data_IF_739910917591
#
_entry.id   IF_739910917591
#
_cell.length_a   1.000
_cell.length_b   1.000
_cell.length_c   1.000
_cell.angle_alpha   90.00
_cell.angle_beta   90.00
_cell.angle_gamma   90.00
#
_symmetry.space_group_name_H-M   'P 1'
#
loop_
_entity.id
_entity.type
_entity.pdbx_description
1 polymer ?
#
# COMPACT_ATOMS: atom_id res chain seq x y z
N UNK A 1 5.59 -15.03 6.66
CA UNK A 1 5.00 -14.98 7.70
C UNK A 1 4.60 -14.11 8.84
N UNK A 2 4.44 -13.14 8.65
CA UNK A 2 4.64 -11.18 9.43
C UNK A 2 3.03 -11.25 9.49
N UNK A 3 1.84 -11.25 8.48
CA UNK A 3 0.89 -10.85 9.39
C UNK A 3 0.32 -11.91 10.09
N UNK A 4 1.09 -12.99 10.50
CA UNK A 4 -0.07 -13.38 11.61
C UNK A 4 0.42 -13.12 13.22
N UNK A 5 1.59 -12.43 12.81
CA UNK A 5 2.13 -11.41 14.13
C UNK A 5 1.18 -10.00 14.57
N UNK A 6 -0.34 -9.98 13.97
CA UNK A 6 -0.82 -8.62 14.20
C UNK A 6 -0.10 -8.15 14.50
N UNK A 7 0.53 -7.26 13.07
CA UNK A 7 1.34 -6.45 13.12
C UNK A 7 0.78 -5.08 13.41
N UNK A 8 1.01 -3.71 14.12
CA UNK A 8 0.38 -2.46 14.17
C UNK A 8 0.46 -1.74 12.69
N UNK A 9 1.30 -2.34 11.67
CA UNK A 9 1.65 -1.06 10.92
C UNK A 9 2.02 -2.42 9.18
N UNK A 10 1.83 -2.48 8.16
CA UNK A 10 2.44 -3.16 7.45
C UNK A 10 2.79 -2.28 6.18
N UNK A 11 3.69 -2.85 5.97
CA UNK A 11 4.60 -2.04 4.57
C UNK A 11 4.15 -3.00 3.37
N UNK A 12 3.45 -1.85 2.35
CA UNK A 12 2.50 -2.61 1.12
C UNK A 12 3.30 -2.44 -0.53
N UNK A 13 3.02 -2.93 -1.19
CA UNK A 13 2.79 -2.55 -2.98
C UNK A 13 1.53 -2.70 -3.34
N UNK A 14 0.98 -1.27 -3.56
CA UNK A 14 -0.32 -1.12 -3.55
C UNK A 14 -0.04 -0.94 -5.24
N UNK A 15 -0.48 -1.77 -6.38
CA UNK A 15 -0.54 -1.25 -8.01
C UNK A 15 -1.69 -1.03 -8.15
N UNK A 16 -2.38 -0.01 -8.88
CA UNK A 16 -3.69 0.60 -9.35
C UNK A 16 -3.73 -0.08 -10.94
N UNK A 17 -5.05 -0.21 -11.45
CA UNK A 17 -5.36 -0.13 -12.99
C UNK A 17 -4.38 0.52 -13.73
N UNK A 18 -3.82 1.96 -13.60
CA UNK A 18 -3.63 3.14 -14.42
C UNK A 18 -2.38 3.63 -13.66
N UNK A 19 -1.92 4.28 -14.08
CA UNK A 19 -0.43 5.45 -13.37
C UNK A 19 -1.24 6.32 -12.01
N UNK A 20 -0.74 6.73 -10.98
CA UNK A 20 -1.20 7.28 -9.95
C UNK A 20 -1.43 8.41 -10.23
N UNK A 21 -2.01 9.11 -10.39
CA UNK A 21 -2.52 10.59 -10.54
C UNK A 21 -2.85 11.37 -9.17
N UNK A 22 -2.52 12.74 -8.99
CA UNK A 22 -2.72 13.65 -7.59
C UNK A 22 -3.85 13.12 -6.58
N UNK A 23 -5.09 12.43 -7.18
CA UNK A 23 -6.00 11.87 -6.62
C UNK A 23 -5.24 10.94 -5.58
N UNK A 24 -4.96 9.85 -6.23
CA UNK A 24 -3.87 8.58 -5.56
C UNK A 24 -3.40 8.84 -4.88
N UNK A 25 -2.25 9.80 -5.50
CA UNK A 25 -1.11 10.13 -4.27
C UNK A 25 -1.98 11.05 -3.36
N UNK A 26 -2.95 11.57 -3.24
CA UNK A 26 -3.23 12.64 -2.25
C UNK A 26 -3.92 10.97 -0.64
N UNK A 27 -4.74 9.91 -1.46
CA UNK A 27 -5.51 9.11 -0.82
C UNK A 27 -4.19 8.05 -0.15
N UNK A 28 -3.18 8.04 -0.84
CA UNK A 28 -1.99 7.06 -0.28
C UNK A 28 -1.68 7.82 0.99
N UNK A 29 -1.33 8.96 0.56
CA UNK A 29 -0.34 9.73 2.18
C UNK A 29 -1.52 10.29 3.01
N UNK A 30 -2.79 9.52 2.89
CA UNK A 30 -3.28 9.55 4.44
C UNK A 30 -3.46 8.16 4.73
N UNK A 31 -3.00 6.96 4.16
CA UNK A 31 -3.57 5.66 4.51
C UNK A 31 -2.16 5.40 5.26
N UNK A 32 -0.44 6.51 4.57
CA UNK A 32 0.74 5.92 4.77
C UNK A 32 1.84 6.76 4.26
N UNK A 33 3.10 6.01 4.04
CA UNK A 33 4.04 6.77 3.78
C UNK A 33 4.56 6.18 2.34
N UNK A 34 4.25 7.41 1.29
CA UNK A 34 4.81 6.67 0.04
C UNK A 34 6.03 6.71 -0.27
N UNK A 35 6.74 5.66 -0.61
CA UNK A 35 8.58 5.70 -0.58
C UNK A 35 8.61 5.85 -1.69
N UNK A 36 7.82 5.69 -2.84
CA UNK A 36 8.27 6.06 -4.64
C UNK A 36 6.99 4.57 -5.45
N UNK A 37 7.23 4.74 -6.46
CA UNK A 37 6.19 4.62 -7.43
C UNK A 37 7.05 4.42 -8.84
N UNK A 38 6.98 2.91 -9.12
CA UNK A 38 7.02 2.07 -10.29
C UNK A 38 5.88 1.66 -11.36
N UNK A 39 6.06 2.15 -12.26
CA UNK A 39 4.94 2.39 -13.09
C UNK A 39 3.71 2.63 -12.54
N UNK A 40 2.80 1.44 -12.26
CA UNK A 40 1.43 1.76 -11.86
C UNK A 40 1.13 0.99 -10.27
N UNK A 41 2.05 1.02 -9.61
CA UNK A 41 2.63 0.06 -8.20
C UNK A 41 3.64 1.07 -7.51
N UNK A 42 2.90 1.72 -6.47
CA UNK A 42 3.37 2.76 -4.82
C UNK A 42 3.74 1.39 -4.34
N UNK A 43 4.59 1.62 -3.79
CA UNK A 43 5.65 1.41 -2.09
C UNK A 43 4.51 2.60 -1.52
N UNK A 44 3.94 2.11 -0.35
CA UNK A 44 3.17 2.59 0.62
C UNK A 44 3.89 1.76 2.35
N UNK A 45 4.64 2.32 2.90
CA UNK A 45 4.95 2.02 4.22
C UNK A 45 4.23 2.33 5.86
N UNK A 46 3.89 1.77 6.95
CA UNK A 46 3.53 2.01 7.87
C UNK A 46 1.67 2.24 7.87
N UNK A 47 1.44 1.58 6.85
CA UNK A 47 -0.01 1.07 6.60
C UNK A 47 -0.55 0.43 7.85
N UNK A 48 -2.21 0.94 8.29
CA UNK A 48 -2.65 0.30 9.22
C UNK A 48 -3.77 -0.75 8.93
N UNK A 49 -3.77 -2.03 9.48
CA UNK A 49 -4.58 -3.17 8.83
C UNK A 49 -6.25 -2.80 8.59
N UNK A 50 -6.69 -1.80 9.44
CA UNK A 50 -7.95 -1.04 8.70
C UNK A 50 -7.91 -0.28 7.50
N UNK A 51 -6.17 0.32 6.95
CA UNK A 51 -6.40 0.91 5.86
C UNK A 51 -6.26 0.51 4.96
N UNK A 52 -5.68 -1.20 5.22
CA UNK A 52 -5.57 -1.88 3.89
C UNK A 52 -6.60 -2.58 3.54
N UNK A 53 -8.11 -2.25 4.45
CA UNK A 53 -9.05 -3.61 3.97
C UNK A 53 -9.67 -2.36 3.35
N UNK A 54 -9.18 -1.31 3.71
CA UNK A 54 -10.23 0.04 2.96
C UNK A 54 -9.87 -0.04 1.29
N UNK A 55 -8.14 0.41 1.07
CA UNK A 55 -7.63 0.48 0.09
C UNK A 55 -8.38 -0.70 -0.69
N UNK A 56 -8.30 -1.72 -0.53
CA UNK A 56 -8.40 -3.16 -1.17
C UNK A 56 -9.91 -2.79 -1.98
N UNK A 57 -11.04 -2.01 -1.24
CA UNK A 57 -12.17 -2.30 -2.03
C UNK A 57 -12.13 -1.21 -2.93
N UNK A 58 -11.13 -0.27 -2.81
CA UNK A 58 -10.74 0.60 -4.29
C UNK A 58 -11.21 0.24 -5.75
N UNK A 59 -12.34 0.85 -6.48
CA UNK A 59 -12.36 -0.10 -7.60
C UNK A 59 -10.74 0.22 -8.67
N UNK A 60 -10.27 1.28 -8.45
CA UNK A 60 -8.85 1.47 -8.99
C UNK A 60 -7.97 0.49 -8.33
N UNK A 61 -7.67 0.11 -7.47
CA UNK A 61 -6.94 -0.93 -7.10
C UNK A 61 -6.82 -2.40 -7.37
N UNK A 62 -5.51 -2.62 -8.04
CA UNK A 62 -5.94 -4.11 -9.00
C UNK A 62 -5.05 -5.20 -8.34
N UNK A 63 -3.68 -4.92 -7.55
CA UNK A 63 -3.61 -5.75 -6.13
C UNK A 63 -2.62 -4.89 -4.97
N UNK A 64 -3.01 -5.99 -4.15
CA UNK A 64 -2.22 -5.22 -2.96
C UNK A 64 -1.06 -6.38 -2.38
N UNK A 65 -0.01 -6.25 -2.73
CA UNK A 65 1.23 -7.37 -2.13
C UNK A 65 1.64 -6.83 -1.10
N UNK A 66 1.92 -7.61 0.09
CA UNK A 66 3.46 -7.30 0.88
C UNK A 66 4.65 -7.03 0.49
N UNK A 67 5.03 -5.94 0.95
CA UNK A 67 6.71 -5.08 0.61
C UNK A 67 7.22 -6.44 1.53
N UNK A 68 8.53 -7.23 0.92
CA UNK A 68 9.32 -7.74 1.20
C UNK A 68 10.01 -6.94 2.32
N UNK A 69 9.79 -7.31 3.46
CA UNK A 69 10.85 -6.33 4.56
C UNK A 69 12.22 -6.94 4.63
N UNK A 70 12.82 -6.85 3.78
CA UNK A 70 14.42 -7.38 4.40
C UNK A 70 14.42 -6.67 5.33
N UNK A 71 15.24 -7.62 6.43
CA UNK A 71 15.25 -7.25 7.48
C UNK A 71 17.04 -7.04 7.30
N UNK A 72 17.60 -6.00 7.29
CA UNK A 72 18.61 -6.10 7.62
C UNK A 72 19.21 -6.02 8.90
#
# INVERSE_FOLDING_TARGET
>A
MELQKNPKYLDLLVTANFPPERFHTNVYNTLGIQRGTEGSTTLLVKVSPSDVRWISQQYWIKRIDLAETKKK
#
